data_IF_120932162763
#
_entry.id   IF_120932162763
#
_cell.length_a   1.000
_cell.length_b   1.000
_cell.length_c   1.000
_cell.angle_alpha   90.00
_cell.angle_beta   90.00
_cell.angle_gamma   90.00
#
_symmetry.space_group_name_H-M   'P 1'
#
loop_
_entity.id
_entity.type
_entity.pdbx_description
1 polymer ?
#
# COMPACT_ATOMS: atom_id res chain seq x y z
N UNK A 1 -31.52 40.84 38.37
CA UNK A 1 -31.81 40.52 36.91
C UNK A 1 -31.21 39.54 36.47
N UNK A 2 -32.01 38.52 36.09
CA UNK A 2 -30.70 37.51 35.38
C UNK A 2 -29.66 37.64 34.95
N UNK A 3 -28.75 37.32 35.01
CA UNK A 3 -27.86 37.70 33.88
C UNK A 3 -27.80 36.87 32.94
N UNK A 4 -28.25 37.57 31.35
CA UNK A 4 -28.79 36.08 30.05
C UNK A 4 -26.61 35.84 29.51
N UNK A 5 -26.93 34.85 30.28
CA UNK A 5 -25.45 34.13 29.70
C UNK A 5 -25.28 33.82 28.31
N UNK A 6 -24.42 34.59 27.28
CA UNK A 6 -24.22 34.51 26.08
C UNK A 6 -23.93 32.60 25.82
N UNK A 7 -24.87 32.15 25.24
CA UNK A 7 -24.95 30.90 25.33
C UNK A 7 -23.34 30.87 23.44
N UNK A 8 -23.30 31.60 22.83
CA UNK A 8 -22.39 31.32 21.74
C UNK A 8 -21.29 30.66 22.38
N UNK A 9 -21.07 29.27 21.42
CA UNK A 9 -19.63 28.42 21.90
C UNK A 9 -18.54 29.15 21.15
N UNK A 10 -17.65 29.25 22.18
CA UNK A 10 -16.53 30.09 21.50
C UNK A 10 -15.94 29.24 20.26
N UNK A 11 -15.62 30.02 19.65
CA UNK A 11 -14.62 30.47 18.19
C UNK A 11 -13.82 29.85 18.26
N UNK A 12 -13.19 29.02 18.75
CA UNK A 12 -12.55 27.67 19.26
C UNK A 12 -12.76 26.40 18.98
N UNK A 13 -13.95 25.97 19.45
CA UNK A 13 -14.90 25.06 19.56
C UNK A 13 -15.18 24.36 17.96
N UNK A 14 -15.60 25.67 17.55
CA UNK A 14 -15.87 25.48 16.17
C UNK A 14 -14.81 25.17 15.26
N UNK A 15 -13.45 25.56 15.43
CA UNK A 15 -12.29 25.33 14.60
C UNK A 15 -11.75 23.78 15.07
N UNK A 16 -11.74 23.36 15.76
CA UNK A 16 -11.57 22.29 16.75
C UNK A 16 -13.10 21.40 15.99
N UNK A 17 -14.22 21.52 16.09
CA UNK A 17 -15.27 20.80 15.47
C UNK A 17 -15.28 20.50 14.30
N UNK A 18 -14.20 21.36 13.21
CA UNK A 18 -14.49 21.84 11.81
C UNK A 18 -13.21 20.83 11.48
N UNK A 19 -12.21 20.78 11.60
CA UNK A 19 -11.02 19.79 12.11
C UNK A 19 -11.22 18.51 12.46
N UNK A 20 -11.97 17.99 13.59
CA UNK A 20 -12.21 16.85 13.42
C UNK A 20 -13.10 15.88 12.18
N UNK A 21 -13.74 16.74 11.35
CA UNK A 21 -15.07 16.69 10.15
C UNK A 21 -13.57 16.68 9.48
N UNK A 22 -12.78 17.23 8.69
CA UNK A 22 -11.91 16.91 8.26
C UNK A 22 -10.86 15.57 7.84
N UNK A 23 -10.80 15.46 9.32
CA UNK A 23 -9.78 14.33 9.69
C UNK A 23 -10.90 13.43 9.41
N UNK A 24 -11.95 13.08 10.05
CA UNK A 24 -12.74 11.98 9.80
C UNK A 24 -13.01 11.58 8.32
N UNK A 25 -13.15 12.51 7.40
CA UNK A 25 -13.00 12.25 5.54
C UNK A 25 -12.10 11.53 5.70
N UNK A 26 -10.14 12.16 5.53
CA UNK A 26 -9.16 12.03 5.52
C UNK A 26 -9.03 10.14 6.03
N UNK A 27 -9.90 9.52 7.22
CA UNK A 27 -9.94 8.14 7.70
C UNK A 27 -10.83 7.57 7.03
N UNK A 28 -12.02 8.30 6.17
CA UNK A 28 -12.51 7.58 5.36
C UNK A 28 -12.05 6.99 4.41
N UNK A 29 -11.61 7.94 3.31
CA UNK A 29 -10.57 7.86 2.30
C UNK A 29 -9.58 6.47 2.64
N UNK A 30 -8.45 6.92 3.67
CA UNK A 30 -8.14 5.08 3.98
C UNK A 30 -8.37 4.62 4.32
N UNK A 31 -9.40 3.79 5.00
CA UNK A 31 -10.24 3.01 4.83
C UNK A 31 -10.82 2.50 3.66
N UNK A 32 -11.58 3.56 2.53
CA UNK A 32 -11.56 2.90 1.04
C UNK A 32 -10.76 2.25 0.21
N UNK A 33 -9.72 2.95 0.44
CA UNK A 33 -8.30 2.41 0.01
C UNK A 33 -7.92 1.28 0.41
N UNK A 34 -7.68 1.31 2.15
CA UNK A 34 -7.77 -0.62 2.55
C UNK A 34 -8.45 -1.64 1.98
N UNK A 35 -9.50 -1.22 1.94
CA UNK A 35 -10.21 -2.24 1.28
C UNK A 35 -10.41 -2.80 -0.23
N UNK A 36 -9.47 -1.63 -1.11
CA UNK A 36 -9.51 -2.04 -2.49
C UNK A 36 -8.90 -3.36 -2.94
N UNK A 37 -9.11 -3.45 -4.00
CA UNK A 37 -8.45 -4.69 -4.56
C UNK A 37 -7.00 -4.49 -4.63
N UNK A 38 -6.76 -3.30 -5.07
CA UNK A 38 -4.83 -3.33 -4.89
C UNK A 38 -4.50 -2.90 -3.81
N UNK A 39 -4.69 -3.14 -2.48
CA UNK A 39 -4.35 -3.83 -1.19
C UNK A 39 -4.17 -5.02 -0.93
N UNK A 40 -4.84 -5.51 -1.71
CA UNK A 40 -5.51 -7.23 -1.19
C UNK A 40 -4.39 -7.82 -2.36
N UNK A 41 -3.87 -7.39 -3.63
CA UNK A 41 -3.70 -7.51 -4.54
C UNK A 41 -2.42 -7.25 -4.63
N UNK A 42 -1.72 -6.18 -3.31
CA UNK A 42 -0.34 -5.97 -3.03
C UNK A 42 -0.01 -6.94 -1.98
N UNK A 43 -0.67 -7.15 -1.43
CA UNK A 43 -0.18 -7.57 0.05
C UNK A 43 -0.46 -9.39 -0.18
N UNK A 44 -0.96 -9.89 -1.19
CA UNK A 44 -1.33 -11.71 -0.97
C UNK A 44 -0.76 -12.18 -2.52
N UNK A 45 0.17 -12.92 -2.35
CA UNK A 45 0.27 -13.59 -3.18
C UNK A 45 -0.93 -14.39 -3.95
N UNK A 46 -1.34 -14.47 -5.73
CA UNK A 46 -1.36 -15.09 -5.88
C UNK A 46 -0.86 -15.76 -7.74
N UNK A 47 -1.84 -16.86 -7.50
CA UNK A 47 -0.80 -17.40 -8.77
C UNK A 47 -1.40 -16.51 -10.37
N UNK A 48 -0.64 -15.92 -11.00
CA UNK A 48 -0.19 -15.23 -11.97
C UNK A 48 0.44 -15.97 -13.10
N UNK A 49 -0.33 -15.61 -14.30
CA UNK A 49 0.30 -16.18 -15.72
C UNK A 49 1.01 -15.29 -16.06
N UNK A 50 2.42 -15.68 -16.73
CA UNK A 50 3.02 -14.81 -17.25
C UNK A 50 3.67 -15.73 -18.13
N UNK A 51 4.05 -15.13 -19.19
CA UNK A 51 4.78 -14.99 -20.63
C UNK A 51 6.38 -15.27 -20.52
N UNK A 52 7.24 -16.22 -21.06
CA UNK A 52 8.89 -16.08 -20.39
C UNK A 52 9.17 -15.33 -21.82
N UNK A 53 9.79 -13.95 -21.73
CA UNK A 53 10.12 -13.27 -22.53
C UNK A 53 11.89 -13.58 -23.31
N UNK A 54 12.54 -13.37 -22.18
CA UNK A 54 14.12 -13.88 -22.38
C UNK A 54 14.34 -14.56 -20.90
N UNK A 55 15.44 -15.48 -20.60
CA UNK A 55 16.18 -15.67 -19.69
C UNK A 55 18.12 -15.37 -19.66
N UNK A 56 18.36 -15.12 -18.64
CA UNK A 56 19.54 -14.82 -17.99
C UNK A 56 20.44 -15.70 -16.77
N UNK A 57 21.27 -16.66 -16.73
CA UNK A 57 21.89 -17.17 -15.90
C UNK A 57 23.16 -16.46 -16.01
N UNK A 58 23.42 -15.88 -14.62
CA UNK A 58 25.12 -15.44 -14.08
C UNK A 58 25.65 -15.71 -12.78
N UNK A 59 26.70 -15.52 -12.60
CA UNK A 59 27.45 -15.69 -11.28
C UNK A 59 27.14 -14.59 -10.59
N UNK A 60 27.07 -14.73 -9.35
CA UNK A 60 26.86 -13.96 -7.79
C UNK A 60 27.65 -14.16 -6.82
N UNK A 61 28.34 -13.41 -6.05
CA UNK A 61 29.60 -13.82 -5.39
C UNK A 61 28.85 -12.96 -4.15
N UNK A 62 28.02 -14.17 -2.77
CA UNK A 62 27.86 -13.83 -1.92
C UNK A 62 28.34 -14.27 -0.44
N UNK A 63 28.99 -13.53 0.83
CA UNK A 63 30.06 -13.95 1.43
C UNK A 63 30.68 -14.54 1.32
N UNK A 64 31.81 -14.45 -0.50
CA UNK A 64 32.66 -15.00 -0.54
C UNK A 64 32.11 -16.47 -1.76
N UNK A 65 31.34 -17.00 -1.03
CA UNK A 65 30.72 -17.96 -2.14
C UNK A 65 30.33 -17.51 -3.52
N UNK A 66 30.33 -18.63 -4.37
CA UNK A 66 29.73 -18.25 -5.69
C UNK A 66 28.63 -18.99 -5.74
N UNK A 67 27.67 -18.04 -6.52
CA UNK A 67 25.72 -19.05 -6.44
C UNK A 67 25.88 -18.48 -8.04
N UNK A 68 25.48 -19.57 -8.69
CA UNK A 68 24.40 -19.35 -9.94
C UNK A 68 23.69 -18.70 -9.75
N UNK A 69 23.16 -17.77 -10.25
CA UNK A 69 21.71 -17.14 -10.33
C UNK A 69 20.87 -17.31 -11.84
N UNK A 70 19.72 -17.58 -11.65
CA UNK A 70 18.93 -18.03 -12.39
C UNK A 70 17.81 -17.01 -12.74
N UNK A 71 17.67 -16.40 -14.07
CA UNK A 71 17.36 -15.31 -14.19
C UNK A 71 16.21 -15.24 -14.88
N UNK A 72 14.56 -14.81 -14.60
CA UNK A 72 13.30 -14.81 -15.56
C UNK A 72 12.88 -13.85 -16.31
N UNK A 73 13.40 -12.83 -17.51
CA UNK A 73 12.25 -11.69 -17.83
C UNK A 73 11.05 -12.12 -18.62
N UNK A 74 9.88 -11.91 -17.36
CA UNK A 74 8.50 -12.37 -17.75
C UNK A 74 7.69 -11.10 -18.16
N UNK A 75 6.65 -11.36 -18.50
CA UNK A 75 5.38 -10.64 -18.81
C UNK A 75 4.14 -11.05 -18.08
N UNK A 76 3.48 -10.40 -17.67
CA UNK A 76 2.52 -10.63 -16.65
C UNK A 76 1.29 -10.88 -17.58
N UNK A 77 0.21 -11.73 -17.54
CA UNK A 77 -1.06 -11.35 -18.59
C UNK A 77 -2.00 -10.53 -18.20
N UNK A 78 -1.97 -10.07 -19.34
CA UNK A 78 -3.08 -8.67 -19.29
C UNK A 78 -1.88 -7.24 -18.82
N UNK A 79 -0.47 -7.40 -19.14
CA UNK A 79 -0.01 -6.54 -18.63
C UNK A 79 1.35 -6.11 -19.72
N UNK A 80 1.65 -5.08 -20.25
CA UNK A 80 2.61 -4.59 -21.00
C UNK A 80 4.25 -4.95 -20.46
N UNK A 81 4.36 -4.33 -18.84
CA UNK A 81 5.44 -4.20 -18.02
C UNK A 81 6.39 -5.60 -18.00
N UNK A 82 7.27 -5.81 -18.57
CA UNK A 82 8.59 -6.64 -17.84
C UNK A 82 9.07 -6.62 -17.00
N UNK A 83 9.05 -7.64 -16.24
CA UNK A 83 9.67 -7.41 -14.42
C UNK A 83 10.66 -8.79 -14.80
N UNK A 84 11.59 -9.60 -13.65
CA UNK A 84 12.66 -9.86 -13.51
C UNK A 84 12.21 -10.71 -12.48
N UNK A 85 12.55 -12.27 -12.40
CA UNK A 85 12.21 -12.90 -11.46
C UNK A 85 13.41 -14.22 -10.73
N UNK A 86 14.12 -14.44 -9.97
CA UNK A 86 14.68 -15.22 -9.96
C UNK A 86 14.33 -16.38 -9.62
N UNK A 87 14.76 -17.44 -10.52
CA UNK A 87 13.56 -18.74 -10.18
C UNK A 87 15.55 -20.05 -9.46
N UNK A 88 14.49 -21.54 -9.31
CA UNK A 88 15.38 -22.08 -9.13
C UNK A 88 15.82 -22.62 -11.26
N UNK A 89 16.59 -23.56 -11.04
CA UNK A 89 17.19 -24.23 -12.14
C UNK A 89 16.77 -25.17 -12.92
N UNK A 90 15.16 -26.00 -11.86
CA UNK A 90 14.45 -26.61 -13.07
C UNK A 90 13.44 -25.91 -13.76
N UNK A 91 12.69 -24.72 -12.51
CA UNK A 91 12.27 -23.98 -13.71
C UNK A 91 12.94 -22.99 -14.96
N UNK A 92 14.06 -22.82 -14.71
CA UNK A 92 14.51 -22.07 -15.62
C UNK A 92 15.00 -22.69 -16.59
N UNK A 93 15.15 -24.26 -16.51
CA UNK A 93 15.50 -24.85 -17.88
C UNK A 93 13.96 -25.71 -18.65
N UNK A 94 12.84 -25.51 -17.66
CA UNK A 94 11.59 -25.70 -18.24
C UNK A 94 10.88 -24.21 -18.77
N UNK A 95 11.34 -23.07 -18.50
CA UNK A 95 11.17 -22.18 -19.28
C UNK A 95 11.07 -21.92 -20.70
N UNK A 96 11.71 -22.48 -21.37
CA UNK A 96 11.95 -23.04 -22.92
C UNK A 96 12.15 -24.50 -23.53
N UNK A 97 10.55 -24.22 -24.25
CA UNK A 97 10.77 -26.05 -24.94
C UNK A 97 10.67 -25.60 -26.51
N UNK A 98 11.69 -26.74 -26.81
CA UNK A 98 12.37 -26.77 -28.11
C UNK A 98 12.46 -25.30 -28.71
N UNK A 99 13.19 -23.92 -27.99
CA UNK A 99 13.61 -23.02 -28.62
C UNK A 99 12.49 -22.19 -28.36
N UNK A 100 11.32 -22.07 -28.21
CA UNK A 100 10.17 -21.74 -27.79
C UNK A 100 9.55 -21.03 -26.21
N UNK A 101 9.65 -19.53 -26.20
CA UNK A 101 9.04 -19.44 -24.90
C UNK A 101 7.80 -20.22 -24.60
N UNK A 102 8.07 -20.54 -22.96
CA UNK A 102 6.41 -21.16 -22.73
C UNK A 102 5.89 -20.14 -21.90
N UNK A 103 4.97 -20.77 -21.41
CA UNK A 103 3.86 -19.59 -20.40
C UNK A 103 4.05 -20.49 -18.99
N UNK A 104 4.42 -19.66 -17.81
CA UNK A 104 4.52 -20.40 -16.81
C UNK A 104 3.65 -19.53 -15.57
N UNK A 105 3.03 -20.33 -14.50
CA UNK A 105 2.30 -19.73 -13.52
C UNK A 105 3.33 -19.45 -12.04
N UNK A 106 3.42 -18.38 -12.01
CA UNK A 106 4.03 -18.32 -10.75
C UNK A 106 3.55 -17.34 -9.48
N UNK A 107 3.48 -17.57 -8.35
CA UNK A 107 2.76 -16.77 -6.95
C UNK A 107 3.48 -15.81 -6.95
N UNK A 108 2.53 -14.35 -7.18
CA UNK A 108 3.01 -13.14 -6.76
C UNK A 108 2.27 -12.14 -6.43
N UNK A 109 2.90 -11.21 -5.81
CA UNK A 109 1.63 -10.08 -5.27
C UNK A 109 2.30 -8.88 -6.25
N UNK A 110 1.33 -7.92 -6.27
CA UNK A 110 0.72 -6.98 -7.18
C UNK A 110 2.67 -6.08 -7.29
N UNK A 111 3.02 -5.97 -6.15
CA UNK A 111 4.29 -5.55 -6.32
C UNK A 111 5.72 -6.22 -7.62
N UNK A 112 5.38 -7.24 -7.36
CA UNK A 112 6.63 -7.82 -7.92
C UNK A 112 6.72 -7.34 -9.57
N UNK A 113 5.65 -7.50 -9.97
CA UNK A 113 5.19 -7.45 -11.21
C UNK A 113 4.35 -5.81 -11.56
N UNK A 114 4.09 -5.23 -10.65
CA UNK A 114 3.47 -3.70 -10.92
C UNK A 114 4.53 -2.73 -11.37
N UNK A 115 4.17 -1.25 -11.71
CA UNK A 115 4.46 -0.09 -11.92
C UNK A 115 5.33 0.37 -10.79
N UNK A 116 6.04 -0.27 -9.38
CA UNK A 116 6.51 -0.42 -8.27
C UNK A 116 5.96 0.80 -7.64
N UNK A 117 4.81 1.74 -7.67
CA UNK A 117 3.93 2.65 -7.13
C UNK A 117 3.01 1.99 -5.88
N UNK A 118 2.99 0.71 -6.15
CA UNK A 118 2.03 -0.03 -5.69
C UNK A 118 2.48 0.08 -4.20
N UNK A 119 3.03 -0.29 -3.72
CA UNK A 119 3.38 -0.65 -1.86
C UNK A 119 3.62 0.93 -1.62
N UNK A 120 3.50 2.01 -2.18
CA UNK A 120 3.76 3.59 -1.63
C UNK A 120 2.37 3.88 -1.94
N UNK A 121 1.26 3.77 -2.09
CA UNK A 121 0.19 3.63 -2.64
C UNK A 121 -0.70 3.02 -1.68
N UNK A 122 -0.44 2.02 -1.49
CA UNK A 122 -0.75 1.10 0.24
C UNK A 122 -0.53 1.70 1.70
N UNK A 123 1.15 1.96 1.33
CA UNK A 123 1.80 2.57 2.85
C UNK A 123 0.59 4.07 2.69
N UNK A 124 0.76 5.02 1.90
CA UNK A 124 -0.16 6.01 2.05
C UNK A 124 -1.69 5.77 2.30
N UNK A 125 -2.45 4.65 2.22
CA UNK A 125 -3.48 4.40 2.80
C UNK A 125 -3.75 4.16 4.24
N UNK A 126 -2.54 3.65 4.20
CA UNK A 126 -2.39 3.08 6.12
C UNK A 126 -2.03 4.51 6.58
N UNK A 127 -0.97 5.06 6.34
CA UNK A 127 -0.97 6.81 6.99
C UNK A 127 -1.47 7.31 6.92
N UNK A 128 -2.65 7.49 5.89
CA UNK A 128 -3.98 8.31 5.98
C UNK A 128 -5.02 7.66 7.25
N UNK A 129 -5.09 6.60 7.21
CA UNK A 129 -6.23 5.54 8.14
C UNK A 129 -5.44 6.43 9.63
N UNK A 130 -4.09 5.74 9.94
CA UNK A 130 -3.90 5.90 11.31
C UNK A 130 -3.68 7.16 11.70
N UNK A 131 -3.06 7.98 10.92
CA UNK A 131 -2.65 9.41 11.16
C UNK A 131 -3.77 10.67 11.14
N UNK A 132 -4.91 10.38 10.45
CA UNK A 132 -6.34 11.10 10.33
C UNK A 132 -6.13 10.31 11.82
N UNK A 133 -6.71 9.10 11.93
CA UNK A 133 -7.75 8.54 13.47
C UNK A 133 -6.94 9.19 14.58
N UNK A 134 -5.68 9.41 14.69
CA UNK A 134 -4.63 10.02 16.06
C UNK A 134 -5.13 11.54 15.84
N UNK A 135 -5.34 12.09 14.84
CA UNK A 135 -5.41 13.79 14.76
C UNK A 135 -7.12 13.78 15.14
N UNK A 136 -7.75 13.22 14.65
CA UNK A 136 -9.25 12.73 15.23
C UNK A 136 -9.24 12.48 16.76
N UNK A 137 -8.41 12.24 17.01
CA UNK A 137 -8.26 11.82 18.80
C UNK A 137 -8.02 13.29 19.60
N UNK A 138 -6.70 13.56 19.04
CA UNK A 138 -6.12 15.00 19.50
C UNK A 138 -7.02 16.32 19.54
N UNK A 139 -7.49 16.53 18.34
CA UNK A 139 -9.21 17.28 18.18
C UNK A 139 -9.82 17.60 18.91
N UNK A 140 -10.59 16.47 19.25
CA UNK A 140 -11.85 15.48 20.20
C UNK A 140 -10.59 15.88 21.73
N UNK A 141 -9.74 15.73 21.85
CA UNK A 141 -9.48 16.37 23.23
C UNK A 141 -9.17 17.29 23.37
N UNK A 142 -8.86 18.39 22.48
CA UNK A 142 -8.49 19.73 22.46
C UNK A 142 -10.10 20.40 22.97
N UNK A 143 -11.31 19.74 21.55
CA UNK A 143 -12.69 20.29 21.69
C UNK A 143 -13.17 20.02 23.61
N UNK A 144 -12.99 18.92 23.82
CA UNK A 144 -13.15 18.48 25.44
C UNK A 144 -13.28 19.68 26.68
N UNK A 145 -11.62 19.94 26.64
CA UNK A 145 -10.70 20.75 26.94
C UNK A 145 -11.52 22.08 27.60
N UNK A 146 -11.68 23.03 25.82
CA UNK A 146 -12.47 24.27 25.54
C UNK A 146 -13.77 24.28 26.16
N UNK A 147 -14.29 23.51 25.92
CA UNK A 147 -15.75 23.04 26.63
C UNK A 147 -15.90 23.07 28.35
N UNK A 148 -14.96 22.44 29.02
CA UNK A 148 -15.00 22.28 30.10
C UNK A 148 -14.62 23.70 30.57
N UNK A 149 -13.81 24.37 30.36
CA UNK A 149 -12.83 25.69 30.76
C UNK A 149 -13.92 26.67 30.63
N UNK A 150 -14.80 26.75 29.31
CA UNK A 150 -16.01 27.57 28.97
C UNK A 150 -17.06 27.65 29.99
N UNK A 151 -17.31 25.82 30.63
CA UNK A 151 -18.76 25.68 31.62
C UNK A 151 -18.01 26.25 33.18
N UNK A 152 -17.06 26.64 33.37
CA UNK A 152 -16.18 26.52 35.17
C UNK A 152 -16.23 28.17 34.84
#
# INVERSE_FOLDING_TARGET
MPTIVDMRPPANTFRHATLIVIWLVVCLVGLGGCKSNLVKETCIDKPVWTTVVAKDCYTEIVNQQTHTVYELTLIADGRDNQFKLRVDKPTYDRAFINNKPNRLSFNLNRSDYGTGWEPLIVALYFIMLVGGLACVIIEGIKYMIDIKEHLS
#
